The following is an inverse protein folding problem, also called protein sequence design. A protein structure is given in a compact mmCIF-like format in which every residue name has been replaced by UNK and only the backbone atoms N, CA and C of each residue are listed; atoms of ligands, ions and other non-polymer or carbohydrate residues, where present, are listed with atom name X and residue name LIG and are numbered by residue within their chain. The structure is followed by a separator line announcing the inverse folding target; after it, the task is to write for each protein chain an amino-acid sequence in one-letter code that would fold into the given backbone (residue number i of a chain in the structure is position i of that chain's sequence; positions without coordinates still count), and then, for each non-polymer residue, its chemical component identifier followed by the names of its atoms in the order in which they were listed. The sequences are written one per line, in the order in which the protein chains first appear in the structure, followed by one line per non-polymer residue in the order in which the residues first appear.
data_IF_370288222474
#
_entry.id   IF_370288222474
#
_cell.length_a   1.000
_cell.length_b   1.000
_cell.length_c   1.000
_cell.angle_alpha   90.00
_cell.angle_beta   90.00
_cell.angle_gamma   90.00
#
_symmetry.space_group_name_H-M   'P 1'
#
loop_
_entity.id
_entity.type
_entity.pdbx_description
1 polymer ?
#
# COMPACT_ATOMS: atom_id res chain seq x y z
N UNK A 1 -8.56 1.67 -16.00
CA UNK A 1 -7.71 2.79 -16.71
C UNK A 1 -7.35 3.92 -16.31
N UNK A 2 -5.71 4.08 -16.25
CA UNK A 2 -5.23 5.23 -15.97
C UNK A 2 -5.87 6.91 -15.83
N UNK A 3 -6.27 7.20 -17.19
CA UNK A 3 -6.91 8.56 -17.37
C UNK A 3 -8.29 8.42 -17.19
N UNK A 4 -8.51 7.47 -16.85
CA UNK A 4 -10.39 7.13 -15.95
C UNK A 4 -10.27 7.61 -14.52
N UNK A 5 -11.11 8.48 -14.50
CA UNK A 5 -11.69 8.86 -12.56
C UNK A 5 -12.06 7.01 -12.22
N UNK A 6 -12.11 7.28 -10.82
CA UNK A 6 -12.92 5.55 -10.16
C UNK A 6 -14.19 5.70 -10.37
N UNK A 7 -15.09 4.85 -10.30
CA UNK A 7 -16.46 4.99 -10.32
C UNK A 7 -16.82 4.00 -8.67
N UNK A 8 -17.24 5.18 -8.20
CA UNK A 8 -17.70 5.14 -6.35
C UNK A 8 -18.93 4.49 -6.68
N UNK A 9 -19.59 4.37 -7.53
CA UNK A 9 -21.49 3.66 -7.55
C UNK A 9 -21.58 2.38 -6.96
N UNK A 10 -20.66 1.74 -7.67
CA UNK A 10 -20.58 0.49 -7.03
C UNK A 10 -20.28 -0.65 -6.18
N UNK A 11 -20.81 -1.52 -5.83
CA UNK A 11 -20.38 -2.08 -4.19
C UNK A 11 -19.02 -2.71 -4.64
N UNK A 12 -18.44 -2.76 -3.37
CA UNK A 12 -16.98 -3.21 -3.39
C UNK A 12 -17.21 -4.58 -3.25
N UNK A 13 -16.26 -5.39 -4.60
CA UNK A 13 -16.63 -6.66 -4.13
C UNK A 13 -15.08 -7.09 -3.65
N UNK A 14 -14.92 -7.39 -2.62
CA UNK A 14 -13.41 -7.73 -1.68
C UNK A 14 -13.33 -9.33 -2.64
N UNK A 15 -13.50 -9.77 -2.79
CA UNK A 15 -13.24 -11.47 -4.25
C UNK A 15 -12.31 -11.15 -5.14
N UNK A 16 -12.49 -10.02 -5.20
CA UNK A 16 -11.38 -8.97 -6.84
C UNK A 16 -10.06 -8.39 -5.92
N UNK A 17 -8.88 -9.93 -6.26
CA UNK A 17 -7.63 -9.11 -5.48
C UNK A 17 -6.76 -9.77 -6.97
N UNK A 18 -6.05 -8.98 -6.87
CA UNK A 18 -4.36 -8.87 -7.78
C UNK A 18 -3.46 -9.50 -6.90
N UNK A 19 -3.03 -10.29 -7.34
CA UNK A 19 -1.73 -11.26 -6.48
C UNK A 19 -0.55 -10.89 -7.68
N UNK A 20 0.66 -10.84 -6.87
CA UNK A 20 1.70 -10.86 -7.74
C UNK A 20 2.86 -11.91 -7.06
N UNK A 21 3.46 -12.85 -8.02
CA UNK A 21 4.44 -13.80 -7.26
C UNK A 21 6.05 -13.45 -7.37
N UNK A 22 6.64 -13.08 -6.12
CA UNK A 22 7.79 -13.02 -5.48
C UNK A 22 8.76 -13.92 -5.74
N UNK A 23 9.64 -13.82 -6.59
CA UNK A 23 11.08 -14.97 -6.00
C UNK A 23 11.70 -13.77 -5.17
N UNK A 24 12.67 -14.19 -4.12
CA UNK A 24 13.40 -13.67 -3.48
C UNK A 24 14.46 -13.91 -2.39
N UNK A 25 15.35 -14.05 -1.57
CA UNK A 25 16.36 -14.30 -1.07
C UNK A 25 16.75 -13.92 0.41
N UNK A 26 16.38 -14.35 1.27
CA UNK A 26 16.87 -14.13 2.97
C UNK A 26 17.57 -15.03 3.16
N UNK A 27 19.20 -13.88 3.51
CA UNK A 27 20.27 -15.16 3.84
C UNK A 27 20.57 -16.22 2.66
N UNK A 28 20.08 -17.41 3.60
CA UNK A 28 20.64 -18.49 2.62
C UNK A 28 19.61 -19.39 2.48
N UNK A 29 18.18 -18.59 2.80
CA UNK A 29 17.05 -19.15 2.00
C UNK A 29 16.10 -18.62 1.09
N UNK A 30 16.13 -19.40 -0.23
CA UNK A 30 15.44 -18.87 -1.35
C UNK A 30 13.81 -19.23 -0.86
N UNK A 31 13.29 -17.56 -1.22
CA UNK A 31 12.07 -17.57 -1.39
C UNK A 31 11.15 -17.43 -2.83
N UNK A 32 10.06 -18.23 -2.13
CA UNK A 32 8.93 -18.03 -3.23
C UNK A 32 7.52 -18.09 -2.41
N UNK A 33 6.67 -16.66 -2.69
CA UNK A 33 5.70 -16.23 -2.10
C UNK A 33 4.67 -15.61 -3.34
N UNK A 34 3.65 -15.42 -2.55
CA UNK A 34 2.75 -14.05 -3.12
C UNK A 34 2.61 -13.39 -2.55
N UNK A 35 1.71 -12.22 -2.78
CA UNK A 35 1.90 -10.94 -2.24
C UNK A 35 0.13 -10.00 -2.91
N UNK A 36 -1.07 -10.08 -2.19
CA UNK A 36 -1.74 -9.13 -2.63
C UNK A 36 -1.11 -7.38 -2.92
N UNK A 37 -1.45 -7.23 -4.25
CA UNK A 37 -1.20 -5.79 -4.56
C UNK A 37 -2.73 -4.48 -4.84
N UNK A 38 -2.33 -3.71 -4.12
CA UNK A 38 -3.64 -2.59 -4.26
C UNK A 38 -3.27 -2.36 -5.61
N UNK A 39 -2.50 -1.69 -6.03
CA UNK A 39 -2.52 -1.60 -7.33
C UNK A 39 -1.04 -0.92 -8.24
N UNK A 40 -1.14 -0.54 -9.55
CA UNK A 40 0.32 -0.20 -10.17
C UNK A 40 -0.14 1.50 -10.31
N UNK A 41 1.25 2.14 -10.44
CA UNK A 41 0.56 3.85 -10.60
C UNK A 41 1.62 3.62 -12.70
N UNK A 42 0.48 4.09 -13.12
CA UNK A 42 0.92 4.16 -15.00
C UNK A 42 0.10 5.60 -15.08
N UNK A 43 1.18 5.46 -16.18
CA UNK A 43 0.04 7.21 -17.09
C UNK A 43 -0.38 6.46 -18.08
N UNK A 44 -0.18 5.33 -18.62
CA UNK A 44 -0.82 4.61 -19.54
C UNK A 44 -1.15 3.36 -19.35
N UNK A 45 -2.25 3.03 -20.10
CA UNK A 45 -3.29 1.43 -19.90
C UNK A 45 -1.75 0.05 -20.02
N UNK A 46 -1.86 -0.36 -19.11
CA UNK A 46 -0.83 -1.53 -19.19
C UNK A 46 -1.63 -2.88 -20.26
N UNK A 47 -0.63 -3.26 -21.03
CA UNK A 47 -1.18 -4.44 -21.91
C UNK A 47 -0.31 -5.69 -21.12
N UNK A 48 -0.58 -6.96 -21.76
CA UNK A 48 -0.19 -8.04 -21.48
C UNK A 48 0.36 -8.31 -22.79
N UNK A 49 1.92 -9.31 -22.13
CA UNK A 49 2.29 -9.43 -20.93
C UNK A 49 2.54 -8.32 -20.14
N UNK A 50 2.36 -7.94 -18.58
CA UNK A 50 2.74 -6.83 -18.10
C UNK A 50 4.09 -6.88 -17.86
N UNK A 51 4.84 -5.43 -17.77
CA UNK A 51 6.15 -5.58 -17.90
C UNK A 51 6.82 -4.95 -16.57
N UNK A 52 6.41 -6.68 -15.54
CA UNK A 52 6.39 -6.32 -14.16
C UNK A 52 7.69 -5.68 -13.64
N UNK A 53 8.62 -6.30 -14.30
CA UNK A 53 10.21 -5.24 -14.17
C UNK A 53 10.43 -3.96 -14.25
N UNK A 54 9.57 -3.46 -14.77
CA UNK A 54 9.28 -1.63 -14.62
C UNK A 54 7.98 -1.09 -13.97
N UNK A 55 7.17 -2.08 -13.63
CA UNK A 55 5.65 -1.66 -12.85
C UNK A 55 6.27 -0.56 -11.54
N UNK A 56 4.98 0.46 -11.11
CA UNK A 56 5.46 1.13 -9.48
C UNK A 56 4.11 0.52 -8.76
N UNK A 57 4.30 -0.65 -7.92
CA UNK A 57 3.37 -0.87 -7.37
C UNK A 57 3.36 -0.64 -6.24
N UNK A 58 2.06 -0.29 -5.86
CA UNK A 58 1.83 0.62 -4.84
C UNK A 58 1.03 -0.15 -3.55
N UNK A 59 0.73 0.44 -2.53
CA UNK A 59 -0.30 0.04 -1.37
C UNK A 59 -0.86 1.50 -1.07
N UNK A 60 -2.48 0.72 -0.62
CA UNK A 60 -3.20 2.00 0.18
C UNK A 60 -3.49 1.46 1.46
N UNK A 61 -3.40 2.25 2.33
CA UNK A 61 -4.05 2.26 3.26
C UNK A 61 -4.69 3.76 4.16
N UNK A 62 -5.49 3.63 5.03
CA UNK A 62 -6.13 4.48 5.81
C UNK A 62 -6.05 4.87 7.02
N UNK A 63 -6.00 5.97 7.28
CA UNK A 63 -5.83 6.86 8.69
C UNK A 63 -6.30 7.48 9.22
N UNK A 64 -6.20 7.68 10.42
CA UNK A 64 -7.11 9.18 11.40
C UNK A 64 -6.03 10.53 10.81
N UNK A 65 -7.36 11.43 10.73
CA UNK A 65 -6.96 12.74 10.20
C UNK A 65 -5.90 13.41 11.74
N UNK A 66 -6.65 12.85 12.61
CA UNK A 66 -6.46 13.51 13.70
C UNK A 66 -6.62 12.16 15.24
N UNK A 67 -5.22 11.96 15.45
CA UNK A 67 -4.80 10.88 16.40
C UNK A 67 -4.77 11.61 17.49
N UNK A 68 -5.13 11.06 18.60
CA UNK A 68 -4.49 11.05 20.44
C UNK A 68 -2.50 11.02 20.14
N UNK A 69 -1.80 11.29 21.42
CA UNK A 69 -0.59 10.69 21.70
C UNK A 69 -0.49 9.53 21.90
N UNK A 70 -1.82 8.47 22.28
CA UNK A 70 -1.72 7.13 22.69
C UNK A 70 -1.93 6.25 21.08
N UNK A 71 -2.86 6.68 20.68
CA UNK A 71 -3.19 6.49 18.50
C UNK A 71 -1.80 6.23 17.87
N UNK A 72 -1.08 7.27 18.47
CA UNK A 72 0.03 7.64 17.40
C UNK A 72 1.29 6.53 17.71
N UNK A 73 1.60 6.17 19.15
CA UNK A 73 1.99 5.19 19.45
C UNK A 73 1.63 4.12 19.15
N UNK A 74 0.73 3.37 19.12
CA UNK A 74 -0.12 2.17 17.99
C UNK A 74 0.02 2.56 17.34
N UNK A 75 -0.12 3.21 16.13
CA UNK A 75 0.28 3.42 14.66
C UNK A 75 1.85 3.37 14.00
N UNK A 76 2.10 4.05 15.26
CA UNK A 76 4.52 4.27 15.12
C UNK A 76 4.75 2.10 15.64
N UNK A 77 4.32 1.65 16.94
CA UNK A 77 4.76 0.66 17.64
C UNK A 77 4.39 -0.42 16.41
N UNK A 78 3.11 -0.62 16.46
CA UNK A 78 2.48 -2.19 15.68
C UNK A 78 1.74 -1.85 14.62
N UNK A 79 1.21 -1.11 14.10
CA UNK A 79 1.03 -0.56 12.69
C UNK A 79 1.57 -0.24 11.33
N UNK A 80 2.69 0.38 11.22
CA UNK A 80 4.19 0.72 10.34
C UNK A 80 4.89 -0.21 10.70
N UNK A 81 4.92 -1.14 11.42
CA UNK A 81 5.66 -2.17 11.11
C UNK A 81 5.21 -3.42 10.90
N UNK A 82 3.93 -3.71 10.90
CA UNK A 82 3.18 -5.04 10.04
C UNK A 82 3.13 -4.23 8.40
N UNK A 83 3.03 -2.67 7.90
CA UNK A 83 3.05 -2.40 7.18
C UNK A 83 3.87 -2.28 6.45
N UNK A 84 5.63 -2.05 6.84
CA UNK A 84 6.68 -2.19 6.58
C UNK A 84 7.23 -3.26 6.27
N UNK A 85 6.76 -4.36 6.97
CA UNK A 85 6.96 -5.78 6.84
C UNK A 85 6.21 -6.05 4.95
N UNK A 86 5.05 -5.27 5.11
CA UNK A 86 4.95 -5.85 3.81
C UNK A 86 4.86 -5.28 2.81
N UNK A 87 5.71 -4.21 2.69
CA UNK A 87 5.69 -3.39 1.95
C UNK A 87 7.42 -3.77 1.18
N UNK A 88 8.75 -4.04 2.28
CA UNK A 88 9.60 -4.34 2.06
C UNK A 88 9.55 -5.70 1.47
N UNK A 89 8.95 -6.43 1.52
CA UNK A 89 8.96 -7.87 1.12
C UNK A 89 8.24 -7.93 -0.53
N UNK A 90 7.14 -6.87 -0.48
CA UNK A 90 7.02 -6.73 -2.11
C UNK A 90 7.43 -5.95 -2.97
N UNK A 91 8.75 -5.48 -2.32
CA UNK A 91 9.25 -4.52 -2.69
C UNK A 91 8.51 -2.94 -3.22
N UNK A 92 7.66 -2.80 -2.58
CA UNK A 92 6.84 -1.46 -2.91
C UNK A 92 7.85 -0.49 -2.40
N UNK A 93 7.78 0.51 -3.34
CA UNK A 93 8.65 1.87 -2.83
C UNK A 93 7.55 3.30 -2.21
N UNK A 94 6.82 3.20 -2.15
CA UNK A 94 5.83 3.91 -1.93
C UNK A 94 4.61 3.78 -1.77
N UNK A 95 3.56 4.30 -0.08
CA UNK A 95 2.52 3.82 0.02
C UNK A 95 1.49 5.24 0.04
N UNK A 96 0.20 5.27 -0.56
CA UNK A 96 -0.66 5.85 -0.40
C UNK A 96 -1.61 6.19 0.68
N UNK A 97 -1.49 6.96 1.17
CA UNK A 97 -2.39 6.86 3.10
C UNK A 97 -3.13 8.29 3.03
N UNK A 98 -4.61 7.60 3.29
CA UNK A 98 -5.68 8.07 2.87
C UNK A 98 -6.36 8.62 4.67
N UNK A 99 -6.09 9.87 5.12
CA UNK A 99 -6.12 10.70 6.44
C UNK A 99 -7.69 10.79 6.12
N UNK A 100 -8.41 10.04 7.24
CA UNK A 100 -9.94 10.48 7.17
C UNK A 100 -10.41 11.20 8.55
N UNK A 101 -11.54 12.14 8.44
CA UNK A 101 -11.93 12.42 9.87
C UNK A 101 -12.77 11.25 10.28
N UNK A 102 -12.71 11.12 11.46
CA UNK A 102 -13.38 10.86 12.70
C UNK A 102 -14.70 10.58 12.26
N UNK A 103 -15.31 11.97 12.89
CA UNK A 103 -16.78 12.42 12.93
C UNK A 103 -17.76 11.94 11.56
N UNK A 104 -17.29 11.83 10.17
CA UNK A 104 -18.07 11.56 9.30
C UNK A 104 -17.41 10.36 8.24
N UNK A 105 -16.17 10.01 8.60
CA UNK A 105 -15.53 8.92 7.86
C UNK A 105 -14.84 9.34 6.53
N UNK A 106 -14.82 10.61 6.28
CA UNK A 106 -14.42 11.56 5.35
C UNK A 106 -13.21 11.11 4.90
N UNK A 107 -12.39 11.02 3.66
CA UNK A 107 -10.92 11.25 3.18
C UNK A 107 -10.78 12.98 3.05
N UNK A 108 -9.62 13.28 3.90
CA UNK A 108 -9.42 14.58 3.75
C UNK A 108 -8.34 15.03 3.19
N UNK A 109 -7.34 14.33 3.40
CA UNK A 109 -5.43 14.40 2.99
C UNK A 109 -5.10 12.96 2.38
N UNK A 110 -4.57 13.33 1.10
CA UNK A 110 -3.47 11.89 0.93
C UNK A 110 -2.27 12.72 0.95
N UNK A 111 -1.59 11.07 2.11
CA UNK A 111 -0.25 11.55 1.95
C UNK A 111 0.72 10.61 1.75
N UNK A 112 1.40 10.65 0.82
CA UNK A 112 2.93 10.02 0.47
C UNK A 112 3.97 9.49 1.65
N UNK A 113 3.78 8.17 1.74
CA UNK A 113 5.33 7.78 2.55
C UNK A 113 5.96 6.65 1.96
N UNK A 114 7.40 6.65 1.94
CA UNK A 114 8.23 5.91 1.29
C UNK A 114 8.06 4.45 2.39
N UNK A 115 8.49 3.46 2.24
CA UNK A 115 8.91 2.39 2.90
C UNK A 115 10.25 2.50 4.21
N UNK A 116 10.95 2.94 3.48
CA UNK A 116 11.89 3.55 3.99
C UNK A 116 11.60 4.31 5.72
N UNK A 117 10.53 5.82 5.01
CA UNK A 117 10.22 6.59 6.00
C UNK A 117 9.14 5.65 7.35
N UNK A 118 8.69 4.54 7.12
CA UNK A 118 7.86 4.00 7.70
C UNK A 118 8.56 2.82 9.18
N UNK A 119 9.81 2.87 8.44
CA UNK A 119 10.50 2.12 9.66
C UNK A 119 11.15 2.67 10.34
N UNK A 120 11.70 4.42 9.88
CA UNK A 120 12.44 5.17 11.08
C UNK A 120 11.13 5.66 11.79
N UNK A 121 9.71 6.17 11.72
CA UNK A 121 9.44 5.94 12.11
C UNK A 121 8.46 5.07 13.00
N UNK A 122 9.33 4.08 13.35
CA UNK A 122 8.70 2.81 14.17
C UNK A 122 9.65 2.63 14.99
N UNK A 123 10.69 3.32 15.08
CA UNK A 123 12.11 3.43 16.07
C UNK A 123 11.76 4.20 17.00
#
# INVERSE_FOLDING_TARGET
DPTKLPDTSKPINESEKFYCVFRSRLNKHSLLYRSEIDGVRSKAKLRDPLPFNRMQLIKVRTGKLSESPEQKIVRYKLRNVDLWTQTYLTGVEEIDRGLREDSDGILRRIVKTSTDEIVKESE
#
